data_IF_547388602925
#
_entry.id   IF_547388602925
#
_cell.length_a   1.000
_cell.length_b   1.000
_cell.length_c   1.000
_cell.angle_alpha   90.00
_cell.angle_beta   90.00
_cell.angle_gamma   90.00
#
_symmetry.space_group_name_H-M   'P 1'
#
loop_
_entity.id
_entity.type
_entity.pdbx_description
1 polymer ?
#
# COMPACT_ATOMS: atom_id res chain seq x y z
N UNK A 1 3.08 7.02 -9.80
CA UNK A 1 3.18 7.57 -8.54
C UNK A 1 2.94 9.24 -8.77
N UNK A 2 3.53 10.01 -10.15
CA UNK A 2 2.81 11.26 -10.17
C UNK A 2 1.61 11.27 -10.13
N UNK A 3 0.56 10.63 -10.91
CA UNK A 3 -0.94 10.28 -10.95
C UNK A 3 -1.29 10.59 -9.02
N UNK A 4 -1.06 9.75 -9.00
CA UNK A 4 -1.36 9.64 -7.60
C UNK A 4 -1.18 10.77 -6.75
N UNK A 5 -0.30 11.31 -6.70
CA UNK A 5 0.23 12.95 -6.24
C UNK A 5 -0.55 14.10 -6.61
N UNK A 6 -1.13 13.94 -7.93
CA UNK A 6 -1.70 14.98 -8.57
C UNK A 6 -3.09 14.67 -7.58
N UNK A 7 -3.52 13.65 -7.82
CA UNK A 7 -4.63 13.32 -6.70
C UNK A 7 -4.51 13.63 -5.63
N UNK A 8 -3.42 13.53 -4.34
CA UNK A 8 -3.05 14.07 -3.40
C UNK A 8 -3.86 15.52 -3.27
N UNK A 9 -2.61 16.28 -4.08
CA UNK A 9 -3.19 17.19 -4.01
C UNK A 9 -4.10 18.16 -4.35
N UNK A 10 -5.25 17.52 -4.73
CA UNK A 10 -7.00 17.67 -5.05
C UNK A 10 -7.93 17.15 -3.54
N UNK A 11 -6.91 16.35 -2.98
CA UNK A 11 -7.75 15.92 -2.11
C UNK A 11 -7.75 16.81 -0.61
N UNK A 12 -8.62 16.98 0.29
CA UNK A 12 -8.94 17.75 1.48
C UNK A 12 -7.67 17.10 2.06
N UNK A 13 -6.62 18.19 3.02
CA UNK A 13 -5.72 17.65 3.65
C UNK A 13 -5.77 16.70 5.06
N UNK A 14 -7.32 16.26 5.31
CA UNK A 14 -7.33 15.67 6.75
C UNK A 14 -7.20 13.92 6.61
N UNK A 15 -6.55 13.28 5.59
CA UNK A 15 -6.42 12.15 5.77
C UNK A 15 -5.29 11.82 6.35
N UNK A 16 -5.62 10.39 6.78
CA UNK A 16 -4.02 10.41 7.50
C UNK A 16 -3.31 9.34 6.07
N UNK A 17 -1.73 8.89 6.65
CA UNK A 17 -0.98 8.13 5.32
C UNK A 17 -1.77 7.00 5.28
N UNK A 18 -1.83 6.04 6.58
CA UNK A 18 -2.89 4.60 6.70
C UNK A 18 -4.23 5.10 5.47
N UNK A 19 -5.07 5.92 5.44
CA UNK A 19 -6.30 6.15 4.55
C UNK A 19 -5.83 6.45 2.88
N UNK A 20 -4.67 7.05 2.88
CA UNK A 20 -3.95 7.18 1.50
C UNK A 20 -3.17 5.94 0.88
N UNK A 21 -2.72 5.04 1.95
CA UNK A 21 -2.34 3.98 1.12
C UNK A 21 -2.94 3.02 1.05
N UNK A 22 -4.76 3.01 1.71
CA UNK A 22 -5.50 1.97 1.29
C UNK A 22 -6.25 2.87 -0.05
N UNK A 23 -6.33 3.64 0.22
CA UNK A 23 -6.59 4.31 -1.16
C UNK A 23 -5.73 4.10 -2.56
N UNK A 24 -4.81 4.24 -2.16
CA UNK A 24 -3.47 3.60 -3.46
C UNK A 24 -3.69 2.35 -4.23
N UNK A 25 -3.96 1.62 -2.77
CA UNK A 25 -3.87 0.25 -3.45
C UNK A 25 -5.77 -0.58 -3.49
N UNK A 26 -6.79 0.39 -3.68
CA UNK A 26 -7.87 0.86 -4.02
C UNK A 26 -7.93 -0.66 -3.35
N UNK A 27 -8.26 -0.81 -1.50
CA UNK A 27 -8.45 -1.78 -0.74
C UNK A 27 -10.38 -2.36 -0.92
N UNK A 28 -11.26 -0.82 -0.87
CA UNK A 28 -12.23 -1.21 -1.32
C UNK A 28 -12.80 -1.65 -2.09
N UNK A 29 -11.63 -1.99 -3.81
CA UNK A 29 -12.53 -2.54 -4.66
C UNK A 29 -11.50 -4.15 -5.03
N UNK A 30 -11.05 -4.33 -3.86
CA UNK A 30 -10.09 -6.16 -3.90
C UNK A 30 -11.26 -6.88 -2.98
N UNK A 31 -11.24 -8.02 -3.51
CA UNK A 31 -12.11 -9.08 -2.99
C UNK A 31 -11.02 -9.59 -2.06
N UNK A 32 -11.01 -9.49 -0.59
CA UNK A 32 -9.76 -10.10 0.00
C UNK A 32 -10.25 -10.89 1.04
N UNK A 33 -9.85 -11.83 2.14
CA UNK A 33 -10.07 -12.19 3.47
C UNK A 33 -10.24 -11.78 4.67
N UNK A 34 -9.04 -10.88 4.32
CA UNK A 34 -8.13 -10.10 5.28
C UNK A 34 -7.38 -9.01 5.25
N UNK A 35 -7.60 -7.42 5.45
CA UNK A 35 -6.42 -6.42 5.19
C UNK A 35 -5.82 -6.19 6.73
N UNK A 36 -4.45 -5.99 6.24
CA UNK A 36 -4.06 -5.76 7.43
C UNK A 36 -2.95 -4.46 7.20
N UNK A 37 -2.96 -3.54 8.03
CA UNK A 37 -2.27 -2.35 8.01
C UNK A 37 -1.46 -2.06 9.23
N UNK A 38 -0.26 -1.37 9.08
CA UNK A 38 0.79 -0.88 9.69
C UNK A 38 1.64 0.41 9.68
N UNK A 39 1.12 1.12 10.03
CA UNK A 39 2.10 2.81 9.79
C UNK A 39 3.00 2.84 10.89
N UNK A 40 4.09 3.53 10.67
CA UNK A 40 5.28 3.47 11.21
C UNK A 40 5.78 5.05 10.76
N UNK A 41 5.54 5.96 12.08
CA UNK A 41 6.13 7.15 11.82
C UNK A 41 7.07 7.51 12.16
N UNK A 42 7.75 8.87 11.95
CA UNK A 42 9.24 9.38 12.04
C UNK A 42 8.77 9.46 13.81
N UNK A 43 9.96 9.04 14.55
CA UNK A 43 9.71 9.39 16.15
C UNK A 43 9.47 10.72 16.56
N UNK A 44 10.13 11.71 15.81
CA UNK A 44 9.87 12.94 16.66
C UNK A 44 8.95 13.53 15.47
N UNK A 45 7.93 13.05 15.25
CA UNK A 45 6.25 13.44 14.48
C UNK A 45 6.60 14.29 13.38
N UNK A 46 5.96 14.40 13.06
CA UNK A 46 5.97 15.83 11.65
C UNK A 46 7.06 14.91 10.43
N UNK A 47 7.76 14.26 10.08
CA UNK A 47 8.29 13.89 9.45
C UNK A 47 7.65 12.61 8.32
N UNK A 48 8.22 12.14 7.68
CA UNK A 48 7.62 10.82 6.63
C UNK A 48 7.09 9.25 7.59
N UNK A 49 6.16 8.99 7.17
CA UNK A 49 5.55 7.89 7.44
C UNK A 49 5.51 6.87 6.33
N UNK A 50 6.01 5.59 6.90
CA UNK A 50 5.96 4.43 6.12
C UNK A 50 4.58 3.72 6.41
N UNK A 51 3.61 3.30 5.40
CA UNK A 51 2.93 2.59 5.63
C UNK A 51 2.90 1.23 4.80
N UNK A 52 2.23 -0.13 5.62
CA UNK A 52 2.40 -1.38 5.17
C UNK A 52 1.05 -2.20 4.87
N UNK A 53 0.53 -1.86 3.55
CA UNK A 53 -0.36 -2.77 3.35
C UNK A 53 -0.91 -4.37 3.03
N UNK A 54 -0.96 -5.03 3.93
CA UNK A 54 -1.16 -6.63 3.05
C UNK A 54 -2.52 -6.64 3.17
N UNK A 55 -3.05 -7.30 1.68
CA UNK A 55 -4.49 -7.67 1.19
C UNK A 55 -4.05 -9.30 1.20
N UNK A 56 -4.46 -10.05 2.08
CA UNK A 56 -4.29 -11.55 2.04
C UNK A 56 -6.13 -12.14 2.18
N UNK A 57 -5.54 -13.58 1.06
CA UNK A 57 -6.72 -14.06 1.09
C UNK A 57 -7.46 -13.77 -0.81
N UNK A 58 -6.64 -13.12 -1.55
CA UNK A 58 -7.27 -12.50 -2.58
C UNK A 58 -8.22 -13.54 -3.47
N UNK A 59 -8.89 -12.71 -4.09
CA UNK A 59 -9.90 -13.92 -4.92
C UNK A 59 -8.94 -14.34 -6.34
N UNK A 60 -8.29 -14.70 -6.34
CA UNK A 60 -7.24 -14.41 -8.08
C UNK A 60 -6.47 -15.77 -7.76
N UNK A 61 -6.44 -16.12 -8.98
CA UNK A 61 -6.05 -17.92 -9.37
C UNK A 61 -4.74 -17.69 -9.29
N UNK A 62 -3.40 -16.80 -9.30
CA UNK A 62 -1.95 -16.69 -9.23
C UNK A 62 -1.88 -16.26 -7.60
N UNK A 63 -2.38 -15.01 -7.58
CA UNK A 63 -1.54 -14.32 -6.43
C UNK A 63 -2.47 -14.27 -5.21
N UNK A 64 -1.96 -15.00 -3.87
CA UNK A 64 -3.14 -15.14 -3.13
C UNK A 64 -2.82 -13.93 -2.03
N UNK A 65 -1.75 -13.15 -2.29
CA UNK A 65 -1.78 -11.95 -1.16
C UNK A 65 -0.78 -11.07 -1.72
N UNK A 66 -1.00 -9.88 -1.54
CA UNK A 66 0.00 -8.65 -1.68
C UNK A 66 0.13 -7.49 -0.85
N UNK A 67 1.26 -7.09 -0.48
CA UNK A 67 2.08 -6.28 0.21
C UNK A 67 2.68 -5.27 -0.24
N UNK A 68 2.03 -4.56 0.02
CA UNK A 68 2.31 -2.86 -0.11
C UNK A 68 3.24 -1.88 0.48
N UNK A 69 4.20 -1.70 0.46
CA UNK A 69 5.18 -0.42 1.42
C UNK A 69 5.21 1.16 0.91
N UNK A 70 4.83 1.68 1.62
CA UNK A 70 4.18 3.37 1.35
C UNK A 70 4.89 4.28 1.77
N UNK A 71 5.71 4.95 1.55
CA UNK A 71 6.46 6.04 2.17
C UNK A 71 5.93 7.10 1.86
N UNK A 72 5.35 8.07 3.02
CA UNK A 72 4.66 9.32 2.46
C UNK A 72 5.41 10.34 3.43
N UNK A 73 5.98 11.33 2.88
CA UNK A 73 6.12 12.78 3.17
C UNK A 73 5.27 13.85 3.28
N UNK A 74 5.90 14.62 4.55
CA UNK A 74 5.30 15.89 4.85
C UNK A 74 5.29 16.73 3.28
N UNK A 75 3.93 17.11 3.19
CA UNK A 75 3.46 18.20 1.68
C UNK A 75 3.05 19.72 2.04
N UNK A 76 3.59 20.46 2.56
CA UNK A 76 2.31 21.78 2.99
C UNK A 76 1.50 20.84 4.10
N UNK A 77 -0.01 21.31 4.10
CA UNK A 77 -0.61 20.67 5.11
C UNK A 77 -1.30 19.10 4.64
N UNK A 78 -0.61 18.21 4.13
CA UNK A 78 -1.22 17.21 3.60
C UNK A 78 0.30 16.39 2.98
N UNK A 79 0.19 15.48 2.33
CA UNK A 79 1.07 14.45 1.92
C UNK A 79 1.77 14.42 1.26
N UNK A 80 2.68 13.57 0.46
CA UNK A 80 3.41 13.31 -1.18
C UNK A 80 3.78 11.78 -0.44
N UNK A 81 3.71 10.79 -2.02
CA UNK A 81 3.87 9.69 -2.27
C UNK A 81 5.32 9.69 -2.45
N UNK A 82 6.28 9.41 -1.52
CA UNK A 82 7.79 9.02 -1.78
C UNK A 82 8.36 7.95 -3.20
N UNK A 83 7.48 6.79 -2.35
CA UNK A 83 8.07 5.42 -2.52
C UNK A 83 6.91 4.66 -2.64
N UNK A 84 6.91 3.60 -3.39
CA UNK A 84 6.35 2.46 -3.22
C UNK A 84 6.46 1.06 -3.80
N UNK A 85 6.33 0.01 -3.04
CA UNK A 85 7.13 -0.90 -3.34
C UNK A 85 5.62 -2.07 -3.16
N UNK A 86 5.49 -2.76 -4.11
CA UNK A 86 4.70 -4.43 -3.97
C UNK A 86 5.16 -5.26 -4.25
N UNK A 87 5.48 -6.36 -3.32
CA UNK A 87 5.58 -7.98 -2.77
C UNK A 87 4.26 -8.24 -3.20
N UNK A 88 4.54 -9.42 -3.75
CA UNK A 88 3.16 -10.82 -3.69
C UNK A 88 3.48 -11.95 -3.23
N UNK A 89 3.09 -12.41 -2.74
CA UNK A 89 2.16 -14.08 -2.32
C UNK A 89 1.97 -14.90 -3.69
N UNK A 90 2.30 -16.19 -3.55
CA UNK A 90 1.66 -17.00 -5.08
C UNK A 90 0.49 -17.64 -4.40
N UNK A 91 -0.27 -18.04 -4.98
CA UNK A 91 -1.20 -19.26 -4.59
C UNK A 91 -0.36 -20.64 -4.65
N UNK A 92 -0.67 -21.87 -4.07
CA UNK A 92 0.04 -23.14 -3.85
C UNK A 92 0.13 -23.63 -5.93
N UNK A 93 1.33 -23.64 -6.24
CA UNK A 93 1.40 -24.02 -7.71
C UNK A 93 2.11 -23.28 -8.18
N UNK A 94 1.73 -21.81 -7.84
CA UNK A 94 1.43 -20.60 -9.15
C UNK A 94 2.98 -19.50 -8.80
N UNK A 95 3.84 -20.27 -8.34
CA UNK A 95 5.10 -19.67 -7.82
C UNK A 95 5.67 -19.68 -6.76
N UNK A 96 6.59 -18.21 -5.86
CA UNK A 96 6.83 -18.71 -4.74
C UNK A 96 6.12 -18.56 -3.70
N UNK A 97 6.07 -18.48 -2.24
CA UNK A 97 5.22 -18.74 -1.30
C UNK A 97 5.36 -18.17 -0.48
N UNK A 98 6.27 -17.21 -0.72
CA UNK A 98 6.95 -15.83 0.26
C UNK A 98 6.39 -14.71 -0.56
N UNK A 99 6.45 -13.43 0.36
CA UNK A 99 6.48 -12.08 -0.51
C UNK A 99 7.69 -11.59 -1.05
N UNK A 100 8.11 -11.73 -2.35
CA UNK A 100 8.91 -11.24 -3.29
C UNK A 100 7.59 -10.61 -4.21
N UNK A 101 9.45 -9.42 -5.29
CA UNK A 101 8.83 -8.74 -6.62
C UNK A 101 8.33 -9.59 -7.77
N UNK A 102 8.49 -11.17 -7.66
CA UNK A 102 8.75 -11.56 -8.84
C UNK A 102 7.12 -11.85 -9.23
N UNK A 103 6.42 -12.43 -10.61
CA UNK A 103 5.13 -12.73 -10.94
C UNK A 103 5.12 -13.91 -10.76
N UNK A 104 3.90 -14.45 -10.63
CA UNK A 104 3.03 -15.34 -10.30
C UNK A 104 2.36 -16.37 -11.50
N UNK A 105 2.53 -17.35 -11.83
CA UNK A 105 1.89 -18.23 -12.94
C UNK A 105 0.58 -18.07 -13.00
#
# INVERSE_FOLDING_TARGET
MASFNEYLKDRAGSASPTQLALEYVRADRQQVALTTTQAEASPEGGGPTTVTVVLDGLADDSVRATRDVLRFVPDGSGWRLESAVRMQRCQPGRGHADFEAGDCV
#
